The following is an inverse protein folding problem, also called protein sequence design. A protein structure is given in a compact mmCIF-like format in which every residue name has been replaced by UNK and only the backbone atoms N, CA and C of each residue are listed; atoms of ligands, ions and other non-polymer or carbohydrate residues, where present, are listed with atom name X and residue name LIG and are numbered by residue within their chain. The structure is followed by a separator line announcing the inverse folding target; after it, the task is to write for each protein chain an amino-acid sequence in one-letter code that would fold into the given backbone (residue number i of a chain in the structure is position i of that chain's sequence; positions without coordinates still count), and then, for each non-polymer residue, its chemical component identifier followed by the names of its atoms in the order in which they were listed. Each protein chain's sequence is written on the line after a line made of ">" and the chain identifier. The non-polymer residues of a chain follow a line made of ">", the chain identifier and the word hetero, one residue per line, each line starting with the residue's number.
data_IF_363810425295
#
_entry.id   IF_363810425295
#
_cell.length_a   1.000
_cell.length_b   1.000
_cell.length_c   1.000
_cell.angle_alpha   90.00
_cell.angle_beta   90.00
_cell.angle_gamma   90.00
#
_symmetry.space_group_name_H-M   'P 1'
#
loop_
_entity.id
_entity.type
_entity.pdbx_description
1 polymer ?
#
# COMPACT_ATOMS: atom_id res chain seq x y z
N UNK A 1 21.30 10.85 37.87
CA UNK A 1 22.74 9.53 37.26
C UNK A 1 21.83 8.51 38.38
N UNK A 2 21.71 8.94 39.88
CA UNK A 2 21.29 7.25 40.46
C UNK A 2 19.80 6.80 40.44
N UNK A 3 18.59 7.45 40.12
CA UNK A 3 17.66 7.14 39.46
C UNK A 3 17.63 6.54 38.33
N UNK A 4 18.44 7.25 37.56
CA UNK A 4 18.36 6.20 36.22
C UNK A 4 18.91 4.55 36.13
N UNK A 5 20.55 4.95 37.08
CA UNK A 5 21.59 3.63 37.20
C UNK A 5 20.07 2.59 37.78
N UNK A 6 19.06 2.67 38.79
CA UNK A 6 18.40 1.82 39.52
C UNK A 6 17.26 1.79 38.38
N UNK A 7 16.88 2.31 37.62
CA UNK A 7 15.79 1.65 36.71
C UNK A 7 16.55 0.89 35.84
N UNK A 8 18.06 1.31 35.14
CA UNK A 8 18.55 0.21 34.31
C UNK A 8 18.90 -1.16 35.17
N UNK A 9 19.05 -1.03 36.78
CA UNK A 9 19.29 -2.64 37.14
C UNK A 9 18.04 -2.88 37.09
N UNK A 10 16.99 -2.52 37.10
CA UNK A 10 15.53 -3.20 37.53
C UNK A 10 15.33 -3.96 35.70
N UNK A 11 15.47 -2.92 34.76
CA UNK A 11 15.50 -3.31 33.14
C UNK A 11 16.23 -4.71 33.16
N UNK A 12 17.56 -4.56 33.58
CA UNK A 12 18.74 -5.84 33.34
C UNK A 12 18.18 -6.77 34.54
N UNK A 13 17.40 -7.09 35.36
CA UNK A 13 16.66 -8.02 36.31
C UNK A 13 15.70 -8.53 35.63
N UNK A 14 14.96 -7.71 34.91
CA UNK A 14 13.71 -7.98 34.27
C UNK A 14 14.33 -9.22 32.82
N UNK A 15 15.28 -8.20 32.27
CA UNK A 15 15.75 -9.25 30.80
C UNK A 15 16.42 -10.37 31.02
N UNK A 16 17.13 -10.63 32.23
CA UNK A 16 17.68 -11.69 32.51
C UNK A 16 16.80 -13.06 33.05
N UNK A 17 15.89 -12.62 33.72
CA UNK A 17 14.68 -13.52 34.32
C UNK A 17 14.14 -14.01 32.87
N UNK A 18 13.79 -12.99 31.73
CA UNK A 18 13.12 -13.61 30.80
C UNK A 18 14.18 -14.08 29.68
N UNK A 19 15.26 -14.05 29.59
CA UNK A 19 16.22 -14.62 28.93
C UNK A 19 16.62 -16.28 29.32
N UNK A 20 16.63 -16.40 30.82
CA UNK A 20 16.85 -17.70 31.34
C UNK A 20 15.73 -18.39 31.31
N UNK A 21 14.13 -18.01 31.42
CA UNK A 21 12.95 -18.56 30.81
C UNK A 21 13.02 -19.35 29.78
N UNK A 22 13.37 -18.53 28.85
CA UNK A 22 13.56 -18.74 27.01
C UNK A 22 14.80 -19.49 26.88
N UNK A 23 15.77 -19.47 28.01
CA UNK A 23 17.14 -20.34 27.50
C UNK A 23 16.36 -21.85 28.23
N UNK A 24 15.57 -21.68 29.00
CA UNK A 24 15.05 -23.23 29.36
C UNK A 24 14.29 -23.94 28.78
N UNK A 25 13.22 -23.19 27.77
CA UNK A 25 12.76 -23.86 27.24
C UNK A 25 12.48 -24.23 25.82
N UNK A 26 13.82 -23.21 25.20
CA UNK A 26 14.87 -23.95 24.18
C UNK A 26 15.78 -25.03 24.30
N UNK A 27 16.01 -25.64 25.53
CA UNK A 27 16.37 -26.72 26.32
C UNK A 27 15.86 -27.89 26.18
N UNK A 28 14.11 -27.85 26.76
CA UNK A 28 13.34 -28.80 27.05
C UNK A 28 13.15 -29.28 25.35
N UNK A 29 13.47 -30.39 25.31
CA UNK A 29 12.40 -31.50 24.08
C UNK A 29 11.25 -31.66 24.36
N UNK A 30 10.38 -31.05 25.19
CA UNK A 30 8.79 -31.03 24.92
C UNK A 30 8.32 -30.02 24.78
N UNK A 31 9.57 -29.12 24.73
CA UNK A 31 8.57 -27.41 24.83
C UNK A 31 7.29 -27.12 24.27
N UNK A 32 6.62 -26.41 24.40
CA UNK A 32 5.57 -25.75 24.31
C UNK A 32 5.86 -24.57 23.41
N UNK A 33 5.76 -24.99 21.67
CA UNK A 33 5.67 -23.55 20.27
C UNK A 33 5.12 -22.16 20.72
N UNK A 34 4.25 -22.33 21.86
CA UNK A 34 3.37 -21.19 22.14
C UNK A 34 3.98 -20.27 22.72
N UNK A 35 4.49 -21.09 24.41
CA UNK A 35 5.02 -20.53 25.16
C UNK A 35 6.80 -20.14 24.81
N UNK A 36 7.35 -20.53 23.81
CA UNK A 36 8.78 -20.49 23.31
C UNK A 36 8.66 -19.35 22.82
N UNK A 37 7.58 -18.82 21.69
CA UNK A 37 7.19 -17.56 21.22
C UNK A 37 6.55 -16.78 21.85
N UNK A 38 5.61 -16.48 22.53
CA UNK A 38 5.73 -15.84 24.15
C UNK A 38 6.59 -15.29 24.99
N UNK A 39 7.55 -15.94 25.47
CA UNK A 39 9.15 -15.82 25.72
C UNK A 39 10.07 -15.22 25.08
N UNK A 40 9.91 -15.27 23.18
CA UNK A 40 10.80 -14.54 22.85
C UNK A 40 10.49 -12.96 22.64
N UNK A 41 9.26 -13.09 22.43
CA UNK A 41 8.46 -11.86 22.20
C UNK A 41 8.75 -10.70 23.62
N UNK A 42 8.69 -11.18 24.43
CA UNK A 42 9.04 -10.97 25.88
C UNK A 42 10.48 -10.36 25.99
N UNK A 43 11.08 -11.57 25.64
CA UNK A 43 12.51 -10.89 25.39
C UNK A 43 12.75 -9.60 24.49
N UNK A 44 12.71 -9.84 23.39
CA UNK A 44 12.63 -8.50 22.61
C UNK A 44 12.48 -7.60 23.17
N UNK A 45 10.81 -7.38 23.73
CA UNK A 45 10.50 -5.70 24.01
C UNK A 45 11.45 -5.71 25.34
N UNK A 46 12.12 -6.77 25.90
CA UNK A 46 12.36 -6.15 27.16
C UNK A 46 13.81 -5.99 26.56
N UNK A 47 14.76 -6.25 25.67
CA UNK A 47 15.92 -5.86 25.36
C UNK A 47 15.74 -4.08 24.77
N UNK A 48 14.67 -3.81 24.26
CA UNK A 48 13.93 -2.38 23.68
C UNK A 48 14.30 -1.33 24.76
N UNK A 49 13.59 -1.96 25.81
CA UNK A 49 13.08 -0.99 27.47
C UNK A 49 14.82 -1.10 27.48
N UNK A 50 15.53 -1.80 27.98
CA UNK A 50 17.04 -2.10 28.20
C UNK A 50 17.95 -0.91 27.40
N UNK A 51 17.73 -1.01 26.33
CA UNK A 51 18.29 -0.05 25.67
C UNK A 51 18.44 1.26 25.62
N UNK A 52 17.29 1.54 25.49
CA UNK A 52 16.44 3.24 25.85
C UNK A 52 17.18 3.46 27.31
N UNK A 53 17.25 2.69 27.96
CA UNK A 53 17.67 3.14 29.28
C UNK A 53 18.99 3.10 29.59
N UNK A 54 20.15 2.52 28.63
CA UNK A 54 21.55 2.09 28.45
C UNK A 54 21.04 3.86 27.80
N UNK A 55 20.93 4.02 26.78
CA UNK A 55 20.51 5.73 25.95
C UNK A 55 21.08 6.98 27.03
N UNK A 56 19.75 6.12 27.58
CA UNK A 56 19.18 7.77 28.58
C UNK A 56 20.85 8.01 29.49
N UNK A 57 21.33 6.57 30.41
CA UNK A 57 22.74 6.91 31.08
C UNK A 57 23.82 7.39 30.21
N UNK A 58 24.02 7.25 28.53
CA UNK A 58 24.90 7.56 27.87
C UNK A 58 25.09 8.90 27.61
N UNK A 59 23.74 9.70 27.15
CA UNK A 59 23.50 11.25 27.12
C UNK A 59 23.96 11.61 28.28
N UNK A 60 23.36 11.58 29.69
CA UNK A 60 23.67 11.59 30.88
C UNK A 60 25.17 11.93 31.04
N UNK A 61 25.87 11.03 30.82
CA UNK A 61 27.26 11.24 30.83
C UNK A 61 27.68 11.88 29.93
N UNK A 62 27.29 12.14 28.58
CA UNK A 62 27.99 13.06 27.74
C UNK A 62 27.37 14.52 28.58
N UNK A 63 26.42 14.78 29.04
CA UNK A 63 25.91 16.32 29.48
C UNK A 63 26.92 16.52 31.00
N UNK A 64 27.56 15.10 31.68
CA UNK A 64 27.97 15.17 32.71
C UNK A 64 29.88 15.58 32.28
N UNK A 65 29.84 15.79 30.99
CA UNK A 65 31.68 15.32 30.28
C UNK A 65 32.31 14.73 31.36
N UNK A 66 32.18 13.48 31.33
CA UNK A 66 32.26 12.15 32.19
C UNK A 66 33.74 11.87 31.08
N UNK A 67 34.54 11.46 32.26
CA UNK A 67 35.54 10.49 31.10
C UNK A 67 35.78 9.74 30.64
N UNK A 68 36.35 9.69 29.27
CA UNK A 68 36.39 8.61 28.37
C UNK A 68 36.49 7.48 28.89
N UNK A 69 37.23 7.23 29.59
CA UNK A 69 36.98 5.49 30.27
C UNK A 69 35.86 5.09 30.68
N UNK A 70 35.39 6.17 32.00
CA UNK A 70 34.01 5.94 32.41
C UNK A 70 32.87 5.48 31.57
N UNK A 71 32.76 5.96 30.20
CA UNK A 71 31.81 5.83 28.88
C UNK A 71 31.86 4.88 27.96
N UNK A 72 33.80 4.20 27.92
CA UNK A 72 34.24 2.92 27.90
C UNK A 72 33.44 1.26 28.33
N UNK A 73 33.25 1.74 29.95
CA UNK A 73 33.22 0.81 31.17
C UNK A 73 31.66 0.37 31.16
N UNK A 74 30.79 1.84 31.25
CA UNK A 74 29.38 1.70 30.79
C UNK A 74 29.15 0.72 29.17
N UNK A 75 29.27 0.85 28.26
CA UNK A 75 29.44 0.17 27.07
C UNK A 75 29.87 -0.63 27.35
N UNK A 76 30.79 -1.36 27.62
CA UNK A 76 31.45 -2.84 28.11
C UNK A 76 30.71 -3.64 29.03
N UNK A 77 29.86 -2.84 30.20
CA UNK A 77 29.13 -3.23 31.02
C UNK A 77 27.47 -3.73 30.35
N UNK A 78 27.15 -2.98 28.49
CA UNK A 78 25.97 -3.04 28.29
C UNK A 78 25.98 -4.57 27.35
N UNK A 79 27.60 -4.65 26.73
CA UNK A 79 27.45 -5.62 25.71
C UNK A 79 27.00 -6.91 25.68
N UNK A 80 27.23 -7.59 27.36
CA UNK A 80 26.82 -8.99 27.66
C UNK A 80 25.72 -9.43 27.24
N UNK A 81 24.23 -8.45 27.75
CA UNK A 81 23.01 -8.13 27.50
C UNK A 81 22.83 -8.31 26.16
N UNK A 82 23.61 -7.29 25.14
CA UNK A 82 23.58 -7.68 23.47
C UNK A 82 23.66 -9.36 22.96
N UNK A 83 24.96 -9.52 23.41
CA UNK A 83 25.43 -10.38 23.53
C UNK A 83 24.22 -12.34 23.66
N UNK A 84 23.88 -11.71 25.06
CA UNK A 84 22.82 -13.25 25.25
C UNK A 84 21.64 -12.86 24.03
N UNK A 85 21.14 -11.60 24.43
CA UNK A 85 19.85 -11.61 23.11
C UNK A 85 20.29 -12.21 21.90
N UNK A 86 21.28 -11.71 21.40
CA UNK A 86 21.64 -12.17 20.22
C UNK A 86 21.60 -14.00 19.92
N UNK A 87 22.95 -14.35 20.87
CA UNK A 87 22.41 -16.27 21.27
C UNK A 87 21.47 -16.31 20.89
N UNK A 88 20.68 -16.18 21.69
CA UNK A 88 18.95 -16.15 22.13
C UNK A 88 18.48 -16.45 20.58
N UNK A 89 18.46 -15.02 19.81
CA UNK A 89 17.86 -14.97 18.49
C UNK A 89 18.06 -16.00 17.69
N UNK A 90 19.69 -16.45 17.77
CA UNK A 90 20.01 -17.54 16.63
C UNK A 90 19.67 -19.09 17.07
N UNK A 91 19.34 -19.25 18.59
CA UNK A 91 18.55 -20.41 18.78
C UNK A 91 17.28 -20.64 18.74
N UNK A 92 16.63 -19.29 18.96
CA UNK A 92 15.30 -18.78 18.57
C UNK A 92 14.84 -19.13 17.20
N UNK A 93 15.58 -19.02 16.36
CA UNK A 93 15.44 -18.89 14.78
C UNK A 93 16.08 -20.26 13.84
N UNK A 94 16.68 -20.90 14.80
CA UNK A 94 16.67 -22.48 14.68
C UNK A 94 15.97 -23.09 14.92
N UNK A 95 14.86 -22.55 16.15
CA UNK A 95 13.74 -23.51 16.40
C UNK A 95 12.53 -23.53 15.41
N UNK A 96 12.61 -21.95 14.83
CA UNK A 96 11.29 -21.78 14.11
C UNK A 96 11.41 -22.44 13.05
N UNK A 97 12.76 -22.52 12.36
CA UNK A 97 13.48 -23.10 10.69
C UNK A 97 13.66 -24.61 11.23
N UNK A 98 13.15 -25.34 11.43
CA UNK A 98 13.45 -26.67 11.40
C UNK A 98 13.95 -26.90 9.72
N UNK A 99 15.40 -27.24 9.85
CA UNK A 99 15.71 -28.23 8.48
C UNK A 99 15.30 -29.55 8.66
N UNK A 100 15.03 -29.34 7.17
CA UNK A 100 14.50 -30.20 6.84
C UNK A 100 15.43 -32.07 6.62
N UNK A 101 15.65 -32.94 7.13
CA UNK A 101 16.91 -33.96 7.27
C UNK A 101 15.57 -34.90 7.52
N UNK A 102 15.24 -35.71 6.09
CA UNK A 102 15.36 -36.62 6.14
C UNK A 102 15.15 -38.07 6.89
N UNK A 103 13.83 -39.34 6.81
CA UNK A 103 14.10 -40.39 6.73
C UNK A 103 13.60 -41.67 7.88
N UNK A 104 12.29 -41.96 7.76
CA UNK A 104 11.83 -43.51 8.47
C UNK A 104 11.76 -43.51 9.70
N UNK A 105 11.14 -44.08 10.62
CA UNK A 105 10.58 -45.06 10.81
C UNK A 105 8.80 -44.71 11.48
N UNK A 106 8.65 -45.89 11.24
CA UNK A 106 6.85 -45.94 12.14
C UNK A 106 6.97 -45.53 13.54
N UNK A 107 5.56 -44.91 13.66
CA UNK A 107 5.12 -45.35 14.69
C UNK A 107 3.69 -44.91 15.37
N UNK A 108 2.73 -45.49 14.93
CA UNK A 108 1.07 -44.80 15.05
C UNK A 108 1.18 -44.05 16.79
N UNK A 109 0.56 -42.97 16.80
CA UNK A 109 -0.27 -42.47 17.54
C UNK A 109 -1.32 -41.38 17.04
N UNK A 110 -2.65 -41.30 17.25
CA UNK A 110 -3.67 -41.01 17.20
C UNK A 110 -3.90 -39.68 17.92
N UNK A 111 -3.95 -38.51 17.99
CA UNK A 111 -3.74 -37.05 18.85
C UNK A 111 -4.28 -36.22 17.76
N UNK A 112 -5.84 -36.00 17.41
CA UNK A 112 -6.72 -34.91 17.15
C UNK A 112 -5.84 -33.83 16.36
N UNK A 113 -5.86 -33.93 15.06
CA UNK A 113 -5.49 -32.92 14.41
C UNK A 113 -6.26 -31.74 14.38
N UNK A 114 -6.26 -30.91 15.45
CA UNK A 114 -6.53 -29.72 15.39
C UNK A 114 -5.48 -29.06 13.92
N UNK A 115 -5.47 -28.84 13.05
CA UNK A 115 -4.87 -29.00 12.07
C UNK A 115 -5.48 -27.22 11.90
N UNK A 116 -4.15 -26.46 12.70
CA UNK A 116 -4.38 -24.84 12.92
C UNK A 116 -3.84 -24.90 10.81
N UNK A 117 -5.16 -24.71 10.19
CA UNK A 117 -5.31 -24.42 8.67
C UNK A 117 -4.06 -23.12 8.92
N UNK A 118 -2.53 -23.60 9.41
CA UNK A 118 -1.61 -22.24 8.47
C UNK A 118 -2.05 -22.14 7.37
N UNK A 119 -2.66 -20.75 7.12
CA UNK A 119 -2.94 -20.58 5.40
C UNK A 119 -2.04 -20.44 4.94
N UNK A 120 -1.15 -21.16 4.07
CA UNK A 120 -0.40 -21.53 3.61
C UNK A 120 -0.57 -20.17 2.39
N UNK A 121 0.37 -19.04 2.56
CA UNK A 121 -0.07 -17.70 2.03
C UNK A 121 0.40 -18.31 0.44
N UNK A 122 -0.17 -18.20 -0.49
CA UNK A 122 0.36 -18.68 -1.84
C UNK A 122 1.93 -17.94 -1.87
N UNK A 123 2.92 -18.92 -1.95
CA UNK A 123 4.29 -18.89 -2.19
C UNK A 123 4.44 -17.71 -3.33
N UNK A 124 5.32 -16.44 -2.65
CA UNK A 124 5.39 -15.20 -3.64
C UNK A 124 6.13 -16.18 -4.94
N UNK A 125 5.56 -15.82 -5.73
CA UNK A 125 6.13 -16.26 -7.10
C UNK A 125 6.51 -15.22 -8.06
N UNK A 126 8.55 -15.35 -8.03
CA UNK A 126 8.42 -14.32 -8.82
C UNK A 126 7.70 -13.78 -10.26
N UNK A 127 7.51 -12.17 -10.25
CA UNK A 127 6.92 -11.92 -11.40
C UNK A 127 7.50 -12.26 -12.89
N UNK A 128 7.48 -12.90 -13.82
CA UNK A 128 7.33 -13.51 -14.96
C UNK A 128 7.97 -12.04 -15.98
N UNK A 129 8.91 -12.14 -16.56
CA UNK A 129 9.19 -10.98 -17.50
C UNK A 129 8.97 -11.40 -19.05
N UNK A 130 8.66 -11.00 -20.47
CA UNK A 130 8.58 -11.49 -21.07
C UNK A 130 9.22 -10.39 -22.49
N UNK A 131 9.90 -9.10 -21.99
CA UNK A 131 10.54 -8.09 -22.24
C UNK A 131 9.46 -6.50 -22.72
N UNK A 132 8.65 -6.50 -21.65
CA UNK A 132 7.48 -6.09 -22.12
C UNK A 132 8.06 -4.65 -20.93
N UNK A 133 8.12 -3.00 -21.64
CA UNK A 133 9.08 -1.93 -20.97
C UNK A 133 7.79 -1.86 -19.96
N UNK A 134 6.69 -2.25 -20.09
CA UNK A 134 5.45 -1.85 -18.90
C UNK A 134 5.98 -2.58 -17.72
N UNK A 135 6.49 -3.74 -17.67
CA UNK A 135 6.96 -4.76 -16.57
C UNK A 135 8.24 -4.41 -16.29
N UNK A 136 8.80 -3.93 -16.88
CA UNK A 136 10.38 -3.88 -16.46
C UNK A 136 10.45 -3.37 -15.11
N UNK A 137 9.79 -2.12 -14.59
CA UNK A 137 9.96 -1.81 -13.18
C UNK A 137 9.48 -2.64 -11.62
N UNK A 138 8.58 -3.30 -12.01
CA UNK A 138 7.67 -4.41 -11.34
C UNK A 138 8.78 -5.48 -11.46
N UNK A 139 9.47 -5.81 -12.35
CA UNK A 139 9.94 -7.01 -12.53
C UNK A 139 11.51 -7.42 -11.46
N UNK A 140 12.15 -5.65 -11.98
CA UNK A 140 13.57 -5.55 -11.84
C UNK A 140 12.76 -5.27 -10.09
N UNK A 141 12.37 -4.56 -9.51
CA UNK A 141 12.33 -4.21 -8.04
C UNK A 141 12.20 -5.48 -7.25
N UNK A 142 12.09 -6.64 -7.49
CA UNK A 142 11.31 -8.23 -6.72
C UNK A 142 12.83 -8.64 -7.19
N UNK A 143 13.09 -8.72 -8.50
CA UNK A 143 14.47 -9.53 -8.70
C UNK A 143 15.77 -9.09 -8.36
N UNK A 144 15.57 -7.65 -8.34
CA UNK A 144 16.64 -7.07 -7.44
C UNK A 144 17.37 -7.58 -5.92
N UNK A 145 16.59 -7.49 -5.33
CA UNK A 145 16.51 -8.43 -3.76
C UNK A 145 17.35 -9.98 -4.04
N UNK A 146 17.24 -10.72 -4.84
CA UNK A 146 18.07 -11.62 -5.28
C UNK A 146 19.12 -11.63 -5.97
N UNK A 147 18.96 -10.45 -7.04
CA UNK A 147 20.69 -10.00 -7.67
C UNK A 147 21.72 -9.37 -6.79
N UNK A 148 21.03 -8.59 -5.41
CA UNK A 148 21.85 -7.88 -4.27
C UNK A 148 22.15 -9.15 -3.35
N UNK A 149 21.51 -10.16 -2.97
CA UNK A 149 21.54 -11.14 -2.20
C UNK A 149 22.81 -11.64 -2.34
N UNK A 150 23.96 -11.97 -1.64
CA UNK A 150 25.28 -12.32 -1.62
C UNK A 150 25.11 -13.80 -0.83
N UNK A 151 24.35 -14.54 -0.32
CA UNK A 151 24.08 -15.59 -0.08
C UNK A 151 23.66 -16.74 -0.77
N UNK A 152 23.53 -16.42 -1.92
CA UNK A 152 22.56 -16.96 -3.16
C UNK A 152 24.09 -16.91 -4.56
N UNK A 153 24.49 -18.39 -4.51
CA UNK A 153 25.27 -18.47 -5.74
C UNK A 153 24.88 -17.77 -7.01
N UNK A 154 25.89 -17.44 -7.65
CA UNK A 154 25.94 -16.93 -8.79
C UNK A 154 24.97 -18.12 -10.02
N UNK A 155 25.55 -19.38 -10.22
CA UNK A 155 24.63 -20.09 -10.69
C UNK A 155 23.12 -20.59 -10.57
N UNK A 156 22.95 -20.04 -9.45
CA UNK A 156 21.55 -20.24 -8.87
C UNK A 156 20.46 -19.06 -9.07
N UNK A 157 21.44 -17.97 -9.06
CA UNK A 157 21.11 -16.24 -8.96
C UNK A 157 20.70 -16.35 -11.02
N UNK A 158 21.38 -17.16 -11.65
CA UNK A 158 21.43 -17.25 -12.98
C UNK A 158 19.98 -18.76 -13.09
N UNK A 159 20.01 -19.66 -12.44
CA UNK A 159 18.44 -20.26 -12.95
C UNK A 159 17.04 -19.86 -11.76
N UNK A 160 17.30 -18.42 -11.41
CA UNK A 160 16.18 -17.82 -10.89
C UNK A 160 16.35 -16.69 -11.81
N UNK A 161 17.18 -15.75 -12.52
CA UNK A 161 16.86 -15.57 -13.80
C UNK A 161 16.59 -15.99 -14.92
N UNK A 162 16.86 -17.24 -15.30
CA UNK A 162 15.96 -17.67 -16.29
C UNK A 162 14.57 -18.41 -15.87
N UNK A 163 14.00 -18.81 -14.72
CA UNK A 163 12.94 -18.75 -14.13
C UNK A 163 11.84 -17.67 -14.16
N UNK A 164 12.40 -16.66 -14.03
CA UNK A 164 11.94 -15.59 -14.03
C UNK A 164 11.17 -14.87 -15.29
N UNK A 165 11.68 -15.19 -16.20
CA UNK A 165 11.57 -15.16 -17.51
C UNK A 165 10.78 -15.95 -18.55
N UNK A 166 9.95 -15.49 -19.09
CA UNK A 166 8.53 -16.24 -19.52
C UNK A 166 9.15 -16.74 -20.83
N UNK A 167 8.67 -17.78 -21.26
CA UNK A 167 9.49 -19.08 -22.23
C UNK A 167 8.89 -18.13 -23.52
N UNK A 168 10.03 -18.23 -24.81
CA UNK A 168 9.68 -17.53 -25.75
C UNK A 168 9.21 -16.44 -26.02
N UNK A 169 10.09 -15.32 -24.98
CA UNK A 169 9.76 -14.03 -24.48
C UNK A 169 11.32 -13.60 -24.98
N UNK A 170 10.74 -12.12 -25.82
CA UNK A 170 12.49 -11.10 -25.58
C UNK A 170 13.44 -11.11 -24.60
N UNK A 171 12.66 -11.55 -23.37
CA UNK A 171 13.94 -11.39 -22.15
C UNK A 171 14.31 -13.09 -22.35
N UNK A 172 13.46 -13.47 -22.60
CA UNK A 172 14.12 -14.87 -22.85
C UNK A 172 15.55 -15.55 -23.61
N UNK A 173 15.13 -14.50 -24.55
CA UNK A 173 16.24 -14.67 -26.04
C UNK A 173 17.39 -14.06 -25.41
N UNK A 174 17.52 -13.17 -24.67
CA UNK A 174 18.47 -12.66 -24.12
C UNK A 174 19.48 -13.75 -23.20
N UNK A 175 18.62 -14.05 -22.02
CA UNK A 175 19.03 -14.54 -21.24
C UNK A 175 19.48 -16.08 -21.39
N UNK A 176 19.16 -16.67 -22.79
CA UNK A 176 19.20 -18.43 -23.55
C UNK A 176 20.64 -17.65 -24.18
N UNK A 177 20.80 -16.55 -25.09
CA UNK A 177 21.65 -15.98 -25.59
C UNK A 177 23.59 -16.43 -24.61
N UNK A 178 23.22 -16.58 -23.18
CA UNK A 178 24.12 -16.88 -22.59
C UNK A 178 24.24 -18.05 -21.96
N UNK A 179 25.74 -19.21 -22.03
CA UNK A 179 25.74 -20.58 -20.88
C UNK A 179 25.01 -20.13 -19.41
N UNK A 180 24.43 -20.95 -18.67
CA UNK A 180 23.85 -20.79 -17.13
C UNK A 180 25.03 -21.05 -16.26
N UNK A 181 26.29 -20.20 -16.46
CA UNK A 181 27.80 -20.23 -15.35
C UNK A 181 27.20 -18.88 -14.99
N UNK A 182 27.86 -19.15 -13.52
CA UNK A 182 28.77 -18.32 -12.53
C UNK A 182 29.19 -17.16 -13.51
N UNK A 183 30.34 -17.21 -14.25
CA UNK A 183 31.02 -16.18 -14.97
C UNK A 183 30.29 -15.28 -16.08
N UNK A 184 28.95 -16.13 -16.45
CA UNK A 184 28.09 -15.35 -17.77
C UNK A 184 27.14 -14.52 -16.85
N UNK A 185 26.81 -14.86 -15.47
CA UNK A 185 25.60 -14.52 -14.97
C UNK A 185 25.49 -12.51 -14.82
N UNK A 186 26.26 -11.97 -14.79
CA UNK A 186 26.79 -10.48 -14.66
C UNK A 186 26.97 -9.70 -15.68
N UNK A 187 26.97 -10.86 -17.25
CA UNK A 187 27.14 -10.33 -18.49
C UNK A 187 25.52 -10.62 -18.76
N UNK A 188 24.74 -11.53 -18.46
CA UNK A 188 23.57 -11.29 -18.83
C UNK A 188 22.49 -10.95 -18.08
N UNK A 189 22.82 -10.28 -16.45
CA UNK A 189 22.02 -9.60 -15.83
C UNK A 189 22.63 -7.68 -17.08
N UNK A 190 23.14 -7.42 -17.15
CA UNK A 190 23.74 -6.26 -17.74
C UNK A 190 23.14 -6.06 -18.89
N UNK A 191 23.47 -7.41 -19.81
CA UNK A 191 22.29 -7.28 -20.98
C UNK A 191 20.80 -6.72 -21.23
N UNK A 192 20.54 -7.48 -19.97
CA UNK A 192 18.92 -7.19 -19.78
C UNK A 192 18.53 -5.84 -19.08
N UNK A 193 19.50 -5.29 -18.39
CA UNK A 193 19.46 -4.18 -18.04
C UNK A 193 19.41 -3.15 -19.36
N UNK A 194 20.72 -3.12 -20.19
CA UNK A 194 21.29 -2.70 -21.30
C UNK A 194 19.73 -2.90 -22.18
N UNK A 195 19.29 -3.67 -22.59
CA UNK A 195 18.33 -3.89 -23.16
C UNK A 195 16.61 -3.43 -22.83
N UNK A 196 16.66 -3.90 -21.74
CA UNK A 196 14.83 -3.47 -20.88
C UNK A 196 14.98 -2.55 -19.54
N UNK A 197 16.41 -2.26 -18.75
CA UNK A 197 15.99 -0.91 -18.07
C UNK A 197 16.93 -0.03 -18.38
N UNK A 198 16.02 0.73 -19.81
CA UNK A 198 16.84 2.00 -20.09
C UNK A 198 15.98 3.15 -19.63
N UNK A 199 16.54 3.80 -19.01
CA UNK A 199 15.59 5.00 -18.03
C UNK A 199 15.20 5.71 -18.97
N UNK A 200 16.02 5.63 -19.84
CA UNK A 200 15.55 7.32 -21.13
C UNK A 200 14.07 6.94 -21.64
N UNK A 201 14.22 5.79 -22.38
CA UNK A 201 13.15 5.05 -23.09
C UNK A 201 11.87 4.56 -21.42
N UNK A 202 12.46 4.10 -20.58
CA UNK A 202 10.90 4.39 -19.41
C UNK A 202 10.53 5.63 -19.05
N UNK A 203 11.15 6.60 -18.83
CA UNK A 203 11.02 8.11 -18.50
C UNK A 203 9.78 8.59 -19.90
N UNK A 204 10.13 8.32 -21.16
CA UNK A 204 9.41 8.55 -22.25
C UNK A 204 8.38 7.36 -22.33
N UNK A 205 8.27 6.86 -22.10
CA UNK A 205 6.71 5.56 -21.81
C UNK A 205 5.76 6.10 -20.78
N UNK A 206 6.28 6.19 -20.24
CA UNK A 206 5.40 6.59 -18.21
C UNK A 206 4.83 7.95 -19.03
N UNK A 207 5.80 9.16 -19.19
CA UNK A 207 5.30 10.30 -19.78
C UNK A 207 4.14 10.45 -21.15
N UNK A 208 4.52 9.80 -21.98
CA UNK A 208 3.55 9.11 -22.79
C UNK A 208 2.61 8.90 -22.33
N UNK A 209 2.13 8.02 -21.50
CA UNK A 209 1.11 7.36 -20.97
C UNK A 209 0.31 8.34 -19.87
N UNK A 210 1.02 9.70 -19.15
CA UNK A 210 0.00 10.89 -18.93
C UNK A 210 -0.45 11.40 -20.09
N UNK A 211 0.59 11.47 -20.93
CA UNK A 211 -0.19 12.52 -22.02
C UNK A 211 -1.22 11.95 -22.53
N UNK A 212 -1.12 10.32 -23.04
CA UNK A 212 -2.49 10.04 -23.27
C UNK A 212 -3.69 10.34 -22.45
N UNK A 213 -3.58 10.10 -21.15
CA UNK A 213 -4.89 10.66 -20.07
C UNK A 213 -5.10 12.18 -20.46
N UNK A 214 -3.87 12.94 -20.59
CA UNK A 214 -4.61 14.32 -21.13
C UNK A 214 -5.16 14.25 -22.60
N UNK A 215 -4.78 13.46 -23.58
CA UNK A 215 -5.58 13.57 -24.76
C UNK A 215 -7.14 12.84 -24.55
N UNK A 216 -7.23 12.21 -23.78
CA UNK A 216 -8.33 11.25 -23.38
C UNK A 216 -9.37 11.85 -22.48
N UNK A 217 -9.42 13.15 -22.27
CA UNK A 217 -9.88 14.65 -21.54
C UNK A 217 -11.07 14.60 -22.67
N UNK A 218 -11.71 14.21 -23.02
CA UNK A 218 -13.35 14.74 -24.16
C UNK A 218 -14.17 15.41 -23.71
N UNK A 219 -14.22 15.67 -22.07
CA UNK A 219 -15.46 16.24 -21.48
C UNK A 219 -16.69 15.74 -20.84
N UNK A 220 -16.60 13.96 -21.31
CA UNK A 220 -17.45 13.33 -21.11
C UNK A 220 -17.81 12.44 -19.97
N UNK A 221 -16.55 12.85 -18.91
CA UNK A 221 -15.97 11.65 -18.11
C UNK A 221 -17.56 11.76 -17.05
N UNK A 222 -18.03 10.50 -16.72
CA UNK A 222 -18.97 9.70 -16.04
C UNK A 222 -17.98 10.15 -14.39
N UNK A 223 -18.58 10.60 -13.10
CA UNK A 223 -18.19 10.49 -12.12
C UNK A 223 -17.16 9.30 -11.49
N UNK A 224 -17.42 8.58 -12.22
CA UNK A 224 -17.06 6.73 -11.70
C UNK A 224 -15.45 6.91 -12.54
N UNK A 225 -15.18 7.76 -13.40
CA UNK A 225 -13.82 7.77 -13.98
C UNK A 225 -12.99 8.75 -13.48
N UNK A 226 -13.18 9.84 -12.26
CA UNK A 226 -12.80 10.57 -11.52
C UNK A 226 -11.48 9.48 -11.20
N UNK A 227 -12.10 7.93 -10.36
CA UNK A 227 -11.42 7.44 -9.37
C UNK A 227 -9.74 6.79 -10.17
N UNK A 228 -10.58 6.13 -11.27
CA UNK A 228 -9.92 5.75 -12.10
C UNK A 228 -8.89 6.89 -13.03
N UNK A 229 -8.80 7.88 -13.28
CA UNK A 229 -8.16 8.87 -13.53
C UNK A 229 -6.90 9.15 -12.54
N UNK A 230 -7.45 9.32 -11.48
CA UNK A 230 -6.24 9.31 -10.17
C UNK A 230 -5.32 8.60 -10.06
N UNK A 231 -6.05 6.76 -9.59
CA UNK A 231 -5.56 6.17 -9.65
C UNK A 231 -4.25 5.79 -10.78
N UNK A 232 -4.46 6.25 -12.43
CA UNK A 232 -3.85 5.93 -13.49
C UNK A 232 -2.40 7.11 -13.32
N UNK A 233 -2.93 8.54 -12.78
CA UNK A 233 -2.00 9.86 -12.99
C UNK A 233 -0.94 9.48 -11.61
N UNK A 234 -2.11 9.04 -10.32
CA UNK A 234 -0.73 8.58 -9.10
C UNK A 234 0.18 7.59 -9.66
N UNK A 235 -0.16 6.38 -10.58
CA UNK A 235 0.59 5.39 -10.82
C UNK A 235 1.66 5.97 -11.75
N UNK A 236 1.27 7.00 -12.72
CA UNK A 236 2.51 7.47 -13.84
C UNK A 236 3.89 8.05 -12.62
N UNK A 237 3.03 8.90 -12.25
CA UNK A 237 3.91 10.14 -11.19
C UNK A 237 5.00 9.10 -10.23
N UNK A 238 4.26 8.01 -9.63
CA UNK A 238 5.07 7.45 -8.63
C UNK A 238 6.05 6.48 -9.45
N UNK A 239 5.71 5.89 -10.96
CA UNK A 239 6.72 5.63 -12.00
C UNK A 239 8.34 6.34 -12.33
N UNK A 240 7.69 7.81 -12.60
CA UNK A 240 9.00 8.55 -12.90
C UNK A 240 9.68 8.47 -11.51
N UNK A 241 8.92 8.73 -10.39
CA UNK A 241 9.89 8.98 -8.90
C UNK A 241 10.58 8.03 -9.38
N UNK A 242 10.29 6.59 -9.53
CA UNK A 242 11.28 5.65 -8.98
C UNK A 242 12.62 5.60 -10.09
N UNK A 243 12.15 6.28 -11.03
CA UNK A 243 13.01 6.06 -12.07
C UNK A 243 14.56 7.88 -11.78
N UNK A 244 13.85 8.36 -10.87
CA UNK A 244 15.16 8.95 -10.77
C UNK A 244 14.74 10.65 -10.92
N UNK A 245 13.39 10.94 -11.48
CA UNK A 245 12.71 11.89 -12.09
C UNK A 245 12.21 13.08 -10.99
N UNK A 246 13.14 13.54 -10.11
CA UNK A 246 13.17 14.02 -9.05
C UNK A 246 11.68 15.09 -9.08
N UNK A 247 10.93 15.09 -8.39
CA UNK A 247 9.62 16.19 -8.39
C UNK A 247 10.09 17.51 -8.27
N UNK A 248 11.10 18.40 -7.72
CA UNK A 248 12.09 19.05 -7.88
C UNK A 248 11.98 19.69 -9.54
N UNK A 249 12.66 19.04 -10.41
CA UNK A 249 12.74 19.76 -11.55
C UNK A 249 12.04 19.52 -12.40
N UNK A 250 10.83 18.45 -12.46
CA UNK A 250 10.31 18.11 -13.19
C UNK A 250 8.35 18.70 -12.79
N UNK A 251 8.55 18.79 -11.83
CA UNK A 251 7.03 19.28 -11.42
C UNK A 251 6.53 20.59 -12.43
N UNK A 252 7.24 21.55 -12.62
CA UNK A 252 6.98 22.70 -13.56
C UNK A 252 6.51 21.89 -14.63
N UNK A 253 6.84 20.77 -15.45
CA UNK A 253 6.57 20.02 -16.63
C UNK A 253 4.65 19.24 -15.87
N UNK A 254 5.12 18.31 -14.84
CA UNK A 254 4.24 17.31 -14.43
C UNK A 254 3.03 18.16 -14.01
N UNK A 255 2.89 19.14 -13.70
CA UNK A 255 1.75 20.17 -13.15
C UNK A 255 0.66 20.41 -13.85
N UNK A 256 1.36 20.67 -15.06
CA UNK A 256 0.49 21.40 -16.15
C UNK A 256 0.05 20.55 -17.07
N UNK A 257 0.31 19.26 -17.08
CA UNK A 257 -0.21 17.94 -17.57
C UNK A 257 -1.11 17.39 -16.61
N UNK A 258 -1.17 17.02 -15.43
CA UNK A 258 -2.34 16.59 -14.58
C UNK A 258 -2.99 17.48 -14.45
N UNK A 259 -2.45 19.00 -15.03
CA UNK A 259 -3.94 19.68 -14.37
C UNK A 259 -4.80 19.50 -16.24
N UNK A 260 -4.44 19.69 -17.00
CA UNK A 260 -4.65 19.59 -18.49
C UNK A 260 -5.54 18.01 -18.57
N UNK A 261 -5.27 16.90 -17.67
CA UNK A 261 -5.74 15.62 -17.88
C UNK A 261 -7.31 16.18 -17.15
N UNK A 262 -7.25 17.06 -16.43
CA UNK A 262 -8.92 16.96 -15.45
C UNK A 262 -10.03 17.17 -15.97
N UNK A 263 -11.24 16.97 -16.54
CA UNK A 263 -12.55 17.18 -16.58
C UNK A 263 -12.85 18.69 -15.47
N UNK A 264 -13.50 19.44 -16.92
CA UNK A 264 -13.69 20.94 -16.81
C UNK A 264 -14.80 21.17 -15.12
N UNK A 265 -15.32 20.45 -15.06
CA UNK A 265 -16.17 20.04 -13.20
C UNK A 265 -14.69 20.37 -12.24
N UNK A 266 -14.13 19.22 -12.05
CA UNK A 266 -13.05 19.10 -11.42
C UNK A 266 -11.74 20.11 -10.96
N UNK A 267 -11.36 20.86 -12.74
CA UNK A 267 -10.68 21.99 -13.01
C UNK A 267 -11.77 23.49 -11.71
N UNK A 268 -12.58 23.66 -12.30
CA UNK A 268 -13.44 24.65 -11.47
C UNK A 268 -13.57 24.52 -9.97
N UNK A 269 -13.56 23.11 -9.22
CA UNK A 269 -13.64 22.95 -7.99
C UNK A 269 -12.07 23.02 -7.37
N UNK A 270 -11.51 22.61 -8.26
CA UNK A 270 -9.76 23.24 -7.74
C UNK A 270 -9.46 24.33 -7.43
N UNK A 271 -9.97 25.10 -8.66
CA UNK A 271 -9.62 26.87 -8.43
C UNK A 271 -10.28 27.80 -7.41
N UNK A 272 -11.59 26.87 -7.15
CA UNK A 272 -12.35 27.26 -5.78
C UNK A 272 -11.88 26.87 -4.45
N UNK A 273 -10.76 25.96 -4.23
CA UNK A 273 -10.33 25.08 -3.30
C UNK A 273 -9.39 26.32 -2.43
N UNK A 274 -8.95 26.03 -1.34
CA UNK A 274 -8.70 26.49 0.04
C UNK A 274 -6.94 26.11 -0.75
N UNK A 275 -6.76 24.90 -0.90
CA UNK A 275 -6.13 24.49 -1.14
C UNK A 275 -4.87 24.86 -2.80
N UNK A 276 -5.45 25.49 -3.96
CA UNK A 276 -5.00 26.20 -4.50
C UNK A 276 -4.39 27.39 -4.18
N UNK A 277 -5.10 28.20 -3.09
CA UNK A 277 -5.08 29.53 -2.46
C UNK A 277 -3.73 28.98 -2.27
N UNK A 278 -3.85 28.54 -1.00
CA UNK A 278 -2.67 27.89 -0.53
C UNK A 278 -1.55 27.24 -1.53
N UNK A 279 -1.99 27.17 -2.70
CA UNK A 279 -0.55 26.73 -3.52
C UNK A 279 -0.07 27.92 -3.97
N UNK A 280 -0.58 28.54 -4.08
CA UNK A 280 -0.01 29.71 -4.84
C UNK A 280 1.27 30.54 -4.50
N UNK A 281 1.71 30.35 -3.04
CA UNK A 281 2.50 30.96 -2.61
C UNK A 281 4.12 30.05 -2.71
N UNK A 282 4.15 28.57 -3.40
CA UNK A 282 4.68 27.56 -2.89
C UNK A 282 5.28 26.79 -4.16
N UNK A 283 6.50 26.31 -3.64
CA UNK A 283 7.51 26.16 -4.89
C UNK A 283 6.02 25.15 -5.91
N UNK A 284 6.29 24.24 -7.16
CA UNK A 284 5.49 23.66 -8.23
C UNK A 284 5.33 22.59 -7.87
N UNK A 285 6.22 21.83 -7.01
CA UNK A 285 6.24 20.60 -6.54
C UNK A 285 4.85 20.73 -5.31
N UNK A 286 5.08 21.43 -4.20
CA UNK A 286 3.96 22.07 -3.42
C UNK A 286 2.43 22.24 -4.29
N UNK A 287 2.53 22.54 -5.25
CA UNK A 287 1.39 22.78 -5.94
C UNK A 287 0.72 21.21 -6.38
N UNK A 288 1.87 20.50 -7.74
CA UNK A 288 1.71 19.10 -7.79
C UNK A 288 0.71 18.55 -6.87
N UNK A 289 1.83 18.18 -5.74
CA UNK A 289 1.38 18.06 -4.18
C UNK A 289 -0.01 18.02 -3.85
N UNK A 290 -0.18 19.16 -3.68
CA UNK A 290 -1.72 19.34 -3.38
C UNK A 290 -3.02 19.21 -4.60
N UNK A 291 -2.73 19.62 -5.86
CA UNK A 291 -3.71 18.95 -6.98
C UNK A 291 -3.69 17.41 -6.39
N UNK A 292 -3.06 16.76 -6.75
CA UNK A 292 -3.41 15.03 -6.33
C UNK A 292 -3.54 15.20 -4.67
N UNK A 293 -3.33 15.80 -3.60
CA UNK A 293 -4.57 15.43 -2.59
C UNK A 293 -5.65 15.94 -2.81
N UNK A 294 -6.22 16.67 -3.74
CA UNK A 294 -7.51 17.56 -3.62
C UNK A 294 -7.86 16.60 -4.61
N UNK A 295 -7.51 15.47 -5.82
CA UNK A 295 -8.51 14.78 -6.11
C UNK A 295 -8.54 13.47 -5.69
N UNK A 296 -7.35 12.95 -4.53
CA UNK A 296 -7.66 12.14 -3.36
C UNK A 296 -9.20 12.28 -2.99
N UNK A 297 -9.25 13.78 -2.20
CA UNK A 297 -10.14 13.83 -1.48
C UNK A 297 -11.61 14.01 -2.27
N UNK A 298 -11.47 14.46 -3.48
CA UNK A 298 -13.01 14.18 -4.26
C UNK A 298 -13.17 13.37 -4.59
N UNK A 299 -11.98 12.21 -4.99
CA UNK A 299 -12.40 10.21 -5.31
C UNK A 299 -12.98 10.11 -3.90
N UNK A 300 -12.83 10.29 -2.62
CA UNK A 300 -13.18 9.85 -1.07
C UNK A 300 -14.77 10.52 -0.86
N UNK A 301 -15.00 11.63 -1.32
CA UNK A 301 -15.87 12.10 -1.41
C UNK A 301 -16.79 11.56 -2.27
N UNK A 302 -16.66 11.77 -3.29
CA UNK A 302 -17.28 10.87 -4.34
C UNK A 302 -18.06 9.42 -4.20
N UNK A 303 -17.03 8.46 -3.24
CA UNK A 303 -17.38 7.18 -2.52
C UNK A 303 -18.51 7.26 -1.52
N UNK A 304 -18.50 8.51 -0.53
CA UNK A 304 -18.66 8.52 0.22
C UNK A 304 -20.21 9.19 0.01
N UNK A 305 -20.70 10.18 -1.25
CA UNK A 305 -21.98 10.15 -1.58
C UNK A 305 -22.12 9.23 -2.49
N UNK A 306 -21.48 8.09 -3.11
CA UNK A 306 -22.64 6.92 -3.66
C UNK A 306 -23.22 6.17 -2.29
N UNK A 307 -21.93 6.12 -1.65
CA UNK A 307 -22.46 4.98 -0.33
C UNK A 307 -23.80 6.05 0.33
N UNK A 308 -24.15 7.10 0.21
CA UNK A 308 -25.12 7.86 1.15
C UNK A 308 -26.56 8.00 0.04
N UNK A 309 -26.12 8.16 -0.67
CA UNK A 309 -27.07 7.83 -2.32
C UNK A 309 -27.92 6.08 -2.41
N UNK A 310 -26.80 5.51 -2.12
CA UNK A 310 -27.25 3.79 -2.14
C UNK A 310 -28.17 3.44 -0.95
N UNK A 311 -27.33 3.61 0.23
CA UNK A 311 -27.68 3.36 1.29
C UNK A 311 -29.00 3.71 1.88
N UNK A 312 -29.83 4.63 0.88
CA UNK A 312 -31.36 4.96 1.07
C UNK A 312 -31.99 4.68 -0.20
N UNK A 313 -31.48 3.87 -0.98
CA UNK A 313 -32.16 3.61 -2.44
C UNK A 313 -33.06 4.89 -3.19
N UNK A 314 -31.81 6.27 -3.18
CA UNK A 314 -31.82 7.67 -4.01
C UNK A 314 -32.11 7.54 -5.14
N UNK A 315 -31.54 6.40 -6.04
CA UNK A 315 -30.92 5.90 -6.95
C UNK A 315 -32.80 6.05 -7.81
N UNK A 316 -33.00 6.57 -8.60
CA UNK A 316 -34.04 6.71 -9.27
C UNK A 316 -33.96 5.94 -10.76
N UNK A 317 -33.54 4.72 -10.75
CA UNK A 317 -33.42 3.80 -11.79
C UNK A 317 -34.17 1.82 -11.71
N UNK A 318 -34.75 2.24 -10.93
CA UNK A 318 -36.21 0.98 -10.39
C UNK A 318 -37.04 1.32 -12.03
N UNK A 319 -36.43 0.70 -13.39
CA UNK A 319 -37.59 0.32 -14.35
C UNK A 319 -38.55 -1.03 -13.79
N UNK A 320 -39.27 -0.35 -12.63
CA UNK A 320 -40.40 -1.54 -12.63
C UNK A 320 -41.18 -2.01 -13.83
N UNK A 321 -41.01 -3.20 -14.36
CA UNK A 321 -41.49 -3.63 -15.29
C UNK A 321 -42.32 -4.64 -14.25
N UNK A 322 -43.70 -3.91 -14.26
CA UNK A 322 -44.87 -4.47 -13.01
C UNK A 322 -45.44 -6.47 -13.79
N UNK A 323 -45.22 -7.02 -13.29
CA UNK A 323 -46.47 -7.96 -12.75
C UNK A 323 -47.55 -7.76 -12.45
N UNK A 324 -48.63 -8.18 -13.44
CA UNK A 324 -50.05 -7.97 -13.19
C UNK A 324 -50.35 -8.96 -11.93
N UNK A 325 -50.67 -8.63 -10.70
CA UNK A 325 -52.03 -9.58 -10.07
C UNK A 325 -52.57 -8.20 -9.03
N UNK A 326 -53.46 -8.58 -9.49
CA UNK A 326 -54.75 -8.06 -8.49
C UNK A 326 -54.78 -8.47 -7.26
N UNK A 327 -54.77 -7.63 -6.20
CA UNK A 327 -55.09 -7.55 -5.24
C UNK A 327 -56.26 -6.01 -4.33
N UNK A 328 -57.41 -6.05 -3.81
CA UNK A 328 -57.83 -5.14 -3.46
C UNK A 328 -57.30 -5.37 -1.80
N UNK A 329 -56.89 -4.17 -1.24
CA UNK A 329 -57.40 -4.02 0.22
C UNK A 329 -57.11 -2.97 0.55
N UNK A 330 -58.62 -2.31 1.08
CA UNK A 330 -58.30 -0.46 1.44
C UNK A 330 -58.09 -0.52 2.69
N UNK A 331 -57.08 0.61 2.95
CA UNK A 331 -56.87 1.27 4.48
C UNK A 331 -56.11 2.57 3.47
N UNK A 332 -56.51 3.41 4.71
CA UNK A 332 -56.68 5.19 4.06
C UNK A 332 -55.14 6.00 3.97
N UNK A 333 -55.01 6.53 2.69
CA UNK A 333 -54.39 7.83 3.42
C UNK A 333 -54.89 9.03 2.30
N UNK A 334 -54.69 10.05 2.81
CA UNK A 334 -55.68 11.57 2.39
C UNK A 334 -55.03 12.17 1.15
N UNK A 335 -55.36 11.59 0.44
CA UNK A 335 -54.84 11.70 -1.23
C UNK A 335 -56.54 12.25 -2.04
N UNK A 336 -57.69 12.12 -1.80
CA UNK A 336 -58.87 12.09 -2.38
C UNK A 336 -60.00 13.51 -2.11
N UNK A 337 -58.88 14.52 -1.86
CA UNK A 337 -59.85 15.64 -1.65
C UNK A 337 -59.41 16.60 -3.20
N UNK A 338 -60.03 15.86 -4.78
CA UNK A 338 -60.01 16.96 -5.57
C UNK A 338 -61.64 16.86 -5.91
N UNK A 339 -61.77 18.27 -5.63
CA UNK A 339 -62.78 18.83 -6.14
C UNK A 339 -63.33 19.00 -7.70
N UNK A 340 -64.08 17.86 -7.80
CA UNK A 340 -64.26 17.72 -9.76
C UNK A 340 -65.91 19.25 -9.35
N UNK A 341 -65.21 19.62 -10.31
CA UNK A 341 -65.72 20.99 -10.91
C UNK A 341 -65.57 21.66 -12.44
N UNK A 342 -65.35 21.26 -13.10
CA UNK A 342 -65.45 22.14 -14.42
C UNK A 342 -64.47 23.42 -14.48
N UNK A 343 -63.71 23.60 -15.57
CA UNK A 343 -63.06 24.30 -16.31
C UNK A 343 -62.24 24.15 -17.17
N UNK A 344 -61.94 24.66 -18.49
CA UNK A 344 -61.17 24.26 -19.38
C UNK A 344 -59.40 25.23 -18.91
N UNK A 345 -58.44 24.45 -18.72
CA UNK A 345 -57.15 25.12 -18.87
C UNK A 345 -56.71 25.63 -20.18
N UNK A 346 -56.26 26.95 -19.97
CA UNK A 346 -55.45 27.75 -21.14
C UNK A 346 -54.33 28.33 -20.48
N UNK A 347 -53.30 28.40 -21.70
CA UNK A 347 -51.96 28.48 -21.68
C UNK A 347 -51.89 29.95 -21.28
N UNK A 348 -51.38 30.08 -19.81
CA UNK A 348 -51.28 31.86 -19.28
C UNK A 348 -49.82 32.17 -20.12
N UNK A 349 -50.31 33.57 -20.56
CA UNK A 349 -49.12 34.22 -21.92
C UNK A 349 -47.84 35.13 -20.96
N UNK A 350 -48.06 35.68 -19.41
CA UNK A 350 -47.16 35.58 -18.40
C UNK A 350 -46.03 35.14 -18.04
N UNK A 351 -46.50 33.41 -17.72
CA UNK A 351 -45.51 32.16 -17.05
C UNK A 351 -45.51 30.97 -17.92
N UNK A 352 -46.39 30.76 -18.92
CA UNK A 352 -46.31 29.79 -19.77
C UNK A 352 -46.95 28.51 -19.51
N UNK A 353 -47.47 28.52 -18.20
CA UNK A 353 -48.36 27.49 -17.56
C UNK A 353 -49.62 27.32 -17.06
N UNK A 354 -49.98 26.21 -17.38
CA UNK A 354 -51.75 25.92 -16.98
C UNK A 354 -52.33 26.48 -15.68
N UNK A 355 -53.27 27.40 -16.18
CA UNK A 355 -54.14 27.79 -14.80
C UNK A 355 -55.81 27.79 -15.31
N UNK A 356 -56.57 27.74 -14.34
CA UNK A 356 -58.25 27.77 -14.34
C UNK A 356 -58.09 29.12 -14.86
N UNK A 357 -59.24 29.36 -15.64
CA UNK A 357 -59.55 30.76 -16.02
C UNK A 357 -60.81 30.82 -14.77
N UNK A 358 -60.91 31.63 -14.01
CA UNK A 358 -62.46 31.99 -13.37
C UNK A 358 -62.22 33.04 -13.96
N UNK A 359 -63.84 33.04 -14.75
CA UNK A 359 -64.59 34.22 -15.44
C UNK A 359 -65.31 34.79 -13.57
N UNK A 360 -65.03 35.61 -13.49
CA UNK A 360 -66.28 36.54 -12.66
C UNK A 360 -66.69 37.82 -12.94
N UNK A 361 -68.18 37.65 -14.04
CA UNK A 361 -68.58 39.17 -14.59
C UNK A 361 -68.81 40.09 -12.63
N UNK A 362 -68.33 41.50 -13.33
CA UNK A 362 -68.15 42.13 -12.13
C UNK A 362 -69.40 43.25 -13.02
N UNK A 363 -70.95 42.90 -12.36
CA UNK A 363 -72.00 43.97 -12.68
C UNK A 363 -71.98 45.24 -12.15
#
# INVERSE_FOLDING_TARGET
>A
MESLRNKRAACRSVFTRVANNLTSLLADSNRDPVETEAAWEQLHVKMDYLRESDDEIMDKLLEEETSEETMLQELEGTEKYVATFTQLKVRYSRFVIKPSEEVNSDANSDFTKRQRKIMKLPKIELKKFDGSIRDWLPFWSQFEKIHTDETIALEDKFQYLIFATVPNSKARDVIEGFPPTAGNYSEAVNRLKTRFGRDDLLIEFYVRELLKLVLRNDGTHSKNEIASLYDKLETQIRSLQTLGVNTDMCAAMLYPLVESSLPEEFLRAWQRSSDFAAASSNSMNSRLDKLMKFLRSEVENEERITLAIEGFSLSNDEKFKKPRSKVETKTSTASGLINSGITSFSKCTFCDGNHAVSKNDIR
#
